data_IF_032828060787
#
_entry.id   IF_032828060787
#
_cell.length_a   1.000
_cell.length_b   1.000
_cell.length_c   1.000
_cell.angle_alpha   90.00
_cell.angle_beta   90.00
_cell.angle_gamma   90.00
#
_symmetry.space_group_name_H-M   'P 1'
#
loop_
_entity.id
_entity.type
_entity.pdbx_description
1 polymer ?
#
# COMPACT_ATOMS: atom_id res chain seq x y z
N UNK A 1 20.08 73.74 18.65
CA UNK A 1 18.68 72.47 19.34
C UNK A 1 18.99 71.63 19.66
N UNK A 2 18.83 71.54 21.21
CA UNK A 2 17.05 71.92 21.40
C UNK A 2 16.49 70.29 21.51
N UNK A 3 15.96 69.91 22.15
CA UNK A 3 14.32 69.11 22.81
C UNK A 3 14.35 67.87 21.48
N UNK A 4 14.37 66.67 22.43
CA UNK A 4 13.15 66.58 23.34
C UNK A 4 13.57 64.84 23.83
N UNK A 5 13.30 64.39 24.74
CA UNK A 5 13.28 63.29 25.87
C UNK A 5 12.63 62.15 25.47
N UNK A 6 12.60 61.03 25.98
CA UNK A 6 11.94 60.09 26.53
C UNK A 6 11.69 58.94 26.13
N UNK A 7 11.96 57.65 26.33
CA UNK A 7 10.91 56.64 27.61
C UNK A 7 11.80 55.78 27.51
N UNK A 8 11.89 55.48 29.02
CA UNK A 8 12.34 54.32 30.01
C UNK A 8 11.82 52.93 29.29
N UNK A 9 12.17 51.51 29.77
CA UNK A 9 11.69 50.25 30.05
C UNK A 9 11.19 49.57 29.41
N UNK A 10 11.61 48.45 29.23
CA UNK A 10 11.10 46.84 29.16
C UNK A 10 9.93 46.55 28.31
N UNK A 11 10.43 45.93 27.11
CA UNK A 11 9.48 45.36 26.34
C UNK A 11 9.95 43.57 26.97
N UNK A 12 9.31 42.92 27.93
CA UNK A 12 9.03 41.13 28.22
C UNK A 12 8.09 41.18 26.38
N UNK A 13 8.73 40.23 25.56
CA UNK A 13 8.66 39.88 24.49
C UNK A 13 7.43 39.33 24.56
N UNK A 14 6.35 39.43 24.08
CA UNK A 14 5.24 38.83 24.40
C UNK A 14 5.27 37.56 23.45
N UNK A 15 5.33 36.12 24.31
CA UNK A 15 5.67 34.97 23.11
C UNK A 15 4.05 34.69 22.68
N UNK A 16 4.00 35.00 20.80
CA UNK A 16 2.87 34.45 20.57
C UNK A 16 2.57 32.82 20.50
N UNK A 17 0.84 32.97 21.66
CA UNK A 17 0.76 31.55 21.44
C UNK A 17 -0.02 30.79 19.96
N UNK A 18 1.42 30.55 19.17
CA UNK A 18 1.06 30.20 17.92
C UNK A 18 1.01 28.61 17.72
N UNK A 19 -0.07 27.99 17.59
CA UNK A 19 -0.18 26.16 17.79
C UNK A 19 1.12 25.69 16.51
N UNK A 20 1.34 24.79 17.19
CA UNK A 20 2.96 24.56 15.96
C UNK A 20 2.14 23.00 15.43
N UNK A 21 0.90 22.50 15.37
CA UNK A 21 0.13 21.58 15.02
C UNK A 21 0.23 21.66 13.00
N UNK A 22 0.83 23.00 12.73
CA UNK A 22 0.55 22.66 11.26
C UNK A 22 1.78 23.80 10.81
N UNK A 23 2.67 22.54 9.69
CA UNK A 23 3.60 23.75 8.71
C UNK A 23 3.88 24.90 8.53
N UNK A 24 3.02 25.05 8.04
CA UNK A 24 2.70 26.73 8.11
C UNK A 24 3.25 27.90 9.38
N UNK A 25 2.79 27.24 10.06
CA UNK A 25 3.16 27.94 11.41
C UNK A 25 4.92 28.26 12.17
N UNK A 26 5.39 27.35 11.20
CA UNK A 26 6.44 26.95 12.35
C UNK A 26 7.76 28.35 11.84
N UNK A 27 7.27 28.78 11.06
CA UNK A 27 8.19 30.34 10.78
C UNK A 27 7.26 31.49 11.20
N UNK A 28 6.06 31.27 11.92
CA UNK A 28 5.26 32.60 12.56
C UNK A 28 6.41 32.81 14.10
N UNK A 29 6.96 33.48 14.49
CA UNK A 29 7.33 33.62 15.52
C UNK A 29 8.99 33.41 16.27
N UNK A 30 9.71 32.78 15.05
CA UNK A 30 11.08 32.95 15.57
C UNK A 30 11.50 34.57 14.97
N UNK A 31 12.11 34.99 15.80
CA UNK A 31 12.73 36.42 16.08
C UNK A 31 14.58 35.47 14.79
N UNK A 32 14.74 35.56 13.72
CA UNK A 32 15.81 35.67 12.94
C UNK A 32 16.96 36.79 13.08
N UNK A 33 16.55 37.72 13.09
CA UNK A 33 17.09 39.06 13.14
C UNK A 33 18.58 38.68 14.21
N UNK A 34 18.54 38.48 15.28
CA UNK A 34 19.65 38.18 16.38
C UNK A 34 20.43 37.14 15.40
N UNK A 35 20.12 36.17 15.37
CA UNK A 35 20.87 35.19 13.83
C UNK A 35 21.29 35.41 13.03
N UNK A 36 20.95 36.67 12.28
CA UNK A 36 21.76 37.18 11.34
C UNK A 36 22.32 38.26 11.57
N UNK A 37 22.58 38.98 12.45
CA UNK A 37 23.03 40.00 13.28
C UNK A 37 24.74 39.31 13.60
N UNK A 38 24.12 38.12 14.41
CA UNK A 38 25.62 37.21 14.91
C UNK A 38 26.27 36.59 13.09
N UNK A 39 25.56 36.08 12.61
CA UNK A 39 26.26 35.58 11.44
C UNK A 39 27.08 36.79 10.71
N UNK A 40 26.64 38.03 10.42
CA UNK A 40 26.95 39.26 9.92
C UNK A 40 28.76 39.62 10.97
N UNK A 41 28.00 39.77 11.60
CA UNK A 41 29.26 39.98 13.12
C UNK A 41 30.65 38.84 12.92
N UNK A 42 30.11 37.35 13.03
CA UNK A 42 31.33 36.41 12.62
C UNK A 42 31.83 36.67 10.92
N UNK A 43 31.14 36.73 9.97
CA UNK A 43 31.64 36.83 8.57
C UNK A 43 32.33 38.46 8.60
N UNK A 44 32.08 39.54 9.13
CA UNK A 44 33.19 40.49 9.10
C UNK A 44 34.39 40.30 9.87
N UNK A 45 34.44 39.65 11.46
CA UNK A 45 35.67 39.19 12.09
C UNK A 45 36.70 38.21 11.29
N UNK A 46 35.91 37.24 10.57
CA UNK A 46 36.87 36.70 9.59
C UNK A 46 37.38 36.76 8.53
N UNK A 47 36.83 38.16 7.98
CA UNK A 47 37.51 39.01 6.87
C UNK A 47 38.90 39.99 7.15
N UNK A 48 38.25 40.55 8.62
CA UNK A 48 39.32 41.59 8.96
C UNK A 48 40.80 40.70 9.50
N UNK A 49 40.79 39.38 9.97
CA UNK A 49 41.75 38.55 10.24
C UNK A 49 42.38 37.81 8.83
N UNK A 50 42.28 38.39 7.85
CA UNK A 50 42.79 37.88 6.31
C UNK A 50 43.88 38.82 5.76
N UNK A 51 43.92 39.74 6.23
CA UNK A 51 44.84 40.85 5.95
C UNK A 51 46.03 40.67 6.42
N UNK A 52 47.23 40.37 5.61
CA UNK A 52 48.75 40.11 5.11
C UNK A 52 49.21 39.13 6.44
N UNK A 53 48.89 37.83 5.65
CA UNK A 53 49.73 36.42 6.17
C UNK A 53 50.73 36.34 4.55
N UNK A 54 52.05 36.23 4.65
CA UNK A 54 52.90 35.83 3.17
C UNK A 54 52.65 34.34 3.13
N UNK A 55 52.40 33.95 1.80
CA UNK A 55 52.10 32.99 1.14
C UNK A 55 53.28 31.68 1.21
N UNK A 56 54.44 31.84 1.84
CA UNK A 56 55.11 31.32 2.19
C UNK A 56 54.93 29.88 3.50
N UNK A 57 54.22 30.72 4.35
CA UNK A 57 53.83 29.52 5.46
C UNK A 57 52.38 28.96 5.26
N UNK A 58 51.50 28.51 3.59
CA UNK A 58 50.71 28.44 3.53
C UNK A 58 50.35 26.78 3.34
N UNK A 59 52.01 26.43 3.17
CA UNK A 59 52.39 24.76 2.74
C UNK A 59 53.51 24.21 3.84
N UNK A 60 52.97 24.20 4.95
CA UNK A 60 53.84 23.11 5.55
C UNK A 60 53.15 21.47 5.26
N UNK A 61 53.88 20.68 4.84
CA UNK A 61 53.01 19.55 4.83
C UNK A 61 53.60 18.89 6.27
N UNK A 62 52.67 18.48 7.33
CA UNK A 62 53.22 18.05 8.71
C UNK A 62 53.60 16.33 8.36
N UNK A 63 54.70 15.99 8.02
CA UNK A 63 55.27 14.55 7.87
C UNK A 63 54.78 13.53 9.79
N UNK A 64 53.72 12.80 8.96
CA UNK A 64 53.79 11.08 9.97
C UNK A 64 53.66 11.66 11.45
N UNK A 65 52.41 11.58 12.48
CA UNK A 65 52.35 11.54 13.49
C UNK A 65 53.26 10.13 14.19
N UNK A 66 53.64 10.63 15.36
CA UNK A 66 54.33 9.64 16.10
C UNK A 66 53.66 8.28 16.37
N UNK A 67 54.17 7.26 16.86
CA UNK A 67 53.09 6.20 17.24
C UNK A 67 52.57 6.81 18.30
N UNK A 68 52.80 7.33 19.08
CA UNK A 68 52.78 8.05 20.62
C UNK A 68 51.18 8.81 20.75
N UNK A 69 51.18 9.50 19.31
CA UNK A 69 50.09 10.38 19.01
C UNK A 69 49.00 9.37 18.64
N UNK A 70 49.37 8.50 17.71
CA UNK A 70 48.31 7.62 16.88
C UNK A 70 47.88 6.49 18.17
N UNK A 71 48.74 6.05 19.15
CA UNK A 71 47.70 5.50 19.73
C UNK A 71 46.89 6.64 20.68
N UNK A 72 47.56 7.72 21.44
CA UNK A 72 46.39 8.93 21.76
C UNK A 72 44.81 9.13 20.85
N UNK A 73 44.88 9.11 19.59
CA UNK A 73 44.04 9.23 18.74
C UNK A 73 43.39 7.77 18.69
N UNK A 74 43.12 6.48 18.45
CA UNK A 74 43.01 5.33 18.79
C UNK A 74 42.09 5.40 20.19
N UNK A 75 42.60 5.37 21.14
CA UNK A 75 42.19 5.80 22.61
C UNK A 75 41.06 6.39 22.99
N UNK A 76 41.07 8.10 22.11
CA UNK A 76 39.96 8.72 21.80
C UNK A 76 38.61 8.27 21.33
N UNK A 77 38.72 7.44 19.89
CA UNK A 77 37.88 6.87 19.26
C UNK A 77 37.18 5.51 19.76
N UNK A 78 37.93 4.48 20.53
CA UNK A 78 37.70 3.61 21.63
C UNK A 78 36.64 4.60 22.35
N UNK A 79 36.69 5.74 22.75
CA UNK A 79 35.71 6.15 23.67
C UNK A 79 34.48 6.99 23.40
N UNK A 80 34.78 6.77 21.98
CA UNK A 80 33.48 7.65 21.43
C UNK A 80 32.31 6.93 20.76
N UNK A 81 32.70 4.88 20.66
CA UNK A 81 31.52 4.19 20.35
C UNK A 81 31.04 3.68 21.73
N UNK A 82 29.28 4.32 21.74
CA UNK A 82 28.32 3.58 22.74
C UNK A 82 28.46 2.07 23.11
N UNK A 83 29.16 1.97 23.89
CA UNK A 83 29.22 0.35 24.31
C UNK A 83 27.84 -0.63 24.77
N UNK A 84 27.49 -1.22 23.31
CA UNK A 84 26.43 -2.05 23.97
C UNK A 84 26.69 -3.02 24.33
N UNK A 85 25.68 -3.22 25.61
CA UNK A 85 26.14 -4.03 26.45
C UNK A 85 26.05 -5.48 26.25
N UNK A 86 27.29 -5.93 26.18
CA UNK A 86 27.24 -7.18 25.76
C UNK A 86 26.71 -8.03 26.99
N UNK A 87 25.84 -8.85 27.09
CA UNK A 87 25.22 -9.53 28.12
C UNK A 87 26.27 -10.98 28.05
N UNK A 88 26.52 -10.87 29.43
CA UNK A 88 27.74 -11.79 30.04
C UNK A 88 26.89 -13.50 29.59
N UNK A 89 26.82 -13.73 28.77
CA UNK A 89 26.65 -15.37 28.32
C UNK A 89 27.86 -16.50 28.87
N UNK A 90 28.21 -16.83 29.76
CA UNK A 90 28.98 -17.73 30.17
C UNK A 90 30.11 -18.44 29.13
N UNK A 91 31.20 -18.60 29.24
CA UNK A 91 31.99 -19.22 28.38
C UNK A 91 31.68 -20.49 28.47
N UNK A 92 31.01 -21.62 29.18
CA UNK A 92 30.44 -22.58 29.63
C UNK A 92 29.40 -22.85 28.48
N UNK A 93 28.05 -22.06 27.87
CA UNK A 93 27.44 -22.24 26.99
C UNK A 93 28.04 -22.54 25.81
N UNK A 94 28.66 -21.74 25.17
CA UNK A 94 29.46 -21.44 23.49
C UNK A 94 30.00 -23.08 23.18
N UNK A 95 31.01 -23.61 24.55
CA UNK A 95 31.53 -24.76 24.21
C UNK A 95 29.91 -26.09 23.39
N UNK A 96 29.49 -25.74 24.04
CA UNK A 96 28.15 -26.76 23.74
C UNK A 96 27.70 -26.79 22.54
N UNK A 97 26.96 -25.15 22.09
CA UNK A 97 26.84 -25.26 20.65
C UNK A 97 27.77 -25.74 19.64
N UNK A 98 29.43 -25.68 20.11
CA UNK A 98 30.40 -25.80 18.71
C UNK A 98 30.51 -27.70 18.47
N UNK A 99 30.32 -28.37 19.86
CA UNK A 99 30.44 -29.94 19.14
C UNK A 99 28.95 -30.57 18.60
N UNK A 100 27.97 -30.34 18.36
CA UNK A 100 26.97 -30.58 17.41
C UNK A 100 27.41 -30.50 16.04
N UNK A 101 28.77 -31.01 15.64
CA UNK A 101 28.70 -31.17 14.09
C UNK A 101 29.11 -32.46 14.02
N UNK A 102 27.71 -32.92 13.08
CA UNK A 102 27.81 -34.41 13.08
C UNK A 102 29.63 -34.71 12.30
N UNK A 103 29.80 -36.08 13.16
CA UNK A 103 30.31 -37.15 12.02
C UNK A 103 29.76 -37.62 10.81
N UNK A 104 30.32 -37.18 9.67
CA UNK A 104 30.39 -37.44 8.17
C UNK A 104 31.20 -38.88 8.35
N UNK A 105 30.87 -39.99 8.17
CA UNK A 105 31.38 -41.51 7.84
C UNK A 105 32.38 -41.25 6.15
N UNK A 106 33.75 -41.55 6.71
CA UNK A 106 34.38 -41.44 5.83
C UNK A 106 34.79 -43.31 5.35
N UNK A 107 33.94 -43.28 3.85
CA UNK A 107 34.00 -44.49 3.48
C UNK A 107 34.74 -44.45 2.24
N UNK A 108 35.97 -44.86 2.14
CA UNK A 108 37.45 -45.17 1.53
C UNK A 108 37.16 -46.35 0.24
N UNK A 109 36.81 -45.94 -0.69
CA UNK A 109 37.63 -46.57 -1.72
C UNK A 109 38.11 -45.78 -2.40
N UNK A 110 39.28 -46.31 -2.58
CA UNK A 110 40.28 -45.89 -3.98
C UNK A 110 40.32 -46.24 -5.41
N UNK A 111 39.97 -45.49 -6.15
CA UNK A 111 39.91 -45.76 -7.04
C UNK A 111 40.81 -45.05 -8.02
N UNK A 112 41.67 -45.40 -8.97
CA UNK A 112 42.95 -44.80 -9.65
C UNK A 112 42.55 -43.95 -10.45
N UNK A 113 43.70 -42.76 -10.92
CA UNK A 113 43.03 -41.60 -11.78
C UNK A 113 43.29 -41.81 -12.84
N UNK A 114 42.08 -41.80 -13.76
CA UNK A 114 42.04 -41.97 -15.38
C UNK A 114 42.39 -40.44 -15.56
N UNK A 115 43.20 -41.04 -16.41
CA UNK A 115 43.40 -39.88 -18.00
C UNK A 115 43.07 -38.32 -17.74
N UNK A 116 43.81 -37.12 -17.47
CA UNK A 116 43.98 -36.07 -18.11
C UNK A 116 44.11 -35.86 -19.46
N UNK A 117 42.49 -36.21 -20.15
CA UNK A 117 42.46 -35.50 -21.11
C UNK A 117 41.13 -35.49 -21.65
N UNK A 118 40.87 -34.15 -22.20
CA UNK A 118 39.69 -33.97 -22.94
C UNK A 118 38.81 -33.24 -22.24
N UNK A 119 38.74 -32.72 -20.92
CA UNK A 119 37.23 -31.81 -20.50
C UNK A 119 36.88 -31.07 -21.99
N UNK A 120 35.62 -30.99 -22.65
CA UNK A 120 35.26 -30.00 -23.86
C UNK A 120 35.30 -28.56 -22.97
N UNK A 121 36.32 -27.90 -23.58
CA UNK A 121 36.47 -27.14 -23.63
C UNK A 121 34.74 -25.71 -23.90
N UNK A 122 34.02 -25.35 -22.79
CA UNK A 122 32.91 -24.41 -22.76
C UNK A 122 33.09 -23.62 -24.09
N UNK A 123 32.29 -22.91 -24.86
CA UNK A 123 32.70 -21.52 -25.68
C UNK A 123 33.39 -20.58 -24.94
N UNK A 124 34.62 -20.13 -24.85
CA UNK A 124 34.73 -18.70 -24.74
C UNK A 124 33.83 -17.89 -24.61
N UNK A 125 32.69 -17.57 -23.68
CA UNK A 125 31.92 -16.39 -23.62
C UNK A 125 32.26 -15.44 -23.45
N UNK A 126 33.14 -14.88 -24.35
CA UNK A 126 33.37 -13.05 -24.55
C UNK A 126 32.51 -11.90 -23.95
N UNK A 127 31.20 -12.11 -23.17
CA UNK A 127 30.28 -11.70 -22.77
C UNK A 127 29.47 -12.10 -21.52
N UNK A 128 30.28 -13.30 -21.17
CA UNK A 128 29.52 -14.35 -20.02
C UNK A 128 30.21 -13.97 -18.19
N UNK A 129 31.83 -14.25 -18.53
CA UNK A 129 32.78 -14.10 -17.21
C UNK A 129 33.19 -13.34 -16.49
N UNK A 130 32.70 -11.67 -17.09
CA UNK A 130 33.54 -10.91 -16.54
C UNK A 130 32.85 -10.31 -15.20
N UNK A 131 31.87 -11.03 -14.57
CA UNK A 131 30.98 -10.48 -13.60
C UNK A 131 31.67 -11.36 -12.65
N UNK A 132 32.03 -12.73 -12.47
CA UNK A 132 32.73 -13.62 -11.88
C UNK A 132 33.88 -13.13 -10.70
N UNK A 133 34.85 -12.77 -11.24
CA UNK A 133 36.28 -12.15 -11.23
C UNK A 133 36.37 -10.92 -10.70
N UNK A 134 35.81 -11.18 -9.32
CA UNK A 134 35.59 -9.89 -8.02
C UNK A 134 35.17 -9.69 -6.84
N UNK A 135 33.43 -10.28 -6.45
CA UNK A 135 33.63 -10.07 -5.47
C UNK A 135 34.08 -10.42 -3.90
N UNK A 136 35.15 -11.15 -3.73
CA UNK A 136 35.16 -11.76 -2.61
C UNK A 136 36.32 -11.01 -1.54
N UNK A 137 37.62 -11.11 -3.01
CA UNK A 137 38.82 -10.29 -2.35
C UNK A 137 39.26 -9.01 -2.10
N UNK A 138 38.73 -8.40 -3.38
CA UNK A 138 38.61 -6.94 -3.47
C UNK A 138 37.92 -6.16 -2.46
N UNK A 139 36.97 -6.53 -2.39
CA UNK A 139 35.55 -6.06 -1.67
C UNK A 139 36.01 -5.03 -0.26
N UNK A 140 36.48 -5.16 0.12
CA UNK A 140 37.13 -4.48 1.51
C UNK A 140 37.94 -2.96 1.01
N UNK A 141 38.79 -3.06 0.90
CA UNK A 141 39.93 -1.86 -0.57
C UNK A 141 38.74 -1.30 -0.96
N UNK A 142 37.95 -2.09 -1.63
CA UNK A 142 37.09 -1.34 -3.19
C UNK A 142 35.98 -1.04 -2.11
N UNK A 143 35.74 -1.33 -0.96
CA UNK A 143 34.35 -0.85 -0.21
C UNK A 143 34.95 0.45 0.02
N UNK A 144 36.44 0.81 1.11
CA UNK A 144 36.75 1.65 1.36
C UNK A 144 36.53 3.04 0.30
N UNK A 145 37.79 2.69 -0.95
CA UNK A 145 37.92 3.63 -1.96
C UNK A 145 36.48 4.12 -2.59
N UNK A 146 35.41 3.05 -2.53
CA UNK A 146 33.86 4.07 -3.07
C UNK A 146 33.42 4.58 -2.11
N UNK A 147 33.52 4.28 -0.90
CA UNK A 147 33.16 5.41 0.46
C UNK A 147 33.84 6.65 0.25
N UNK A 148 35.28 6.54 0.11
CA UNK A 148 35.77 7.40 -0.04
C UNK A 148 35.29 8.72 -1.31
N UNK A 149 35.21 7.79 -2.60
CA UNK A 149 35.27 8.24 -3.81
C UNK A 149 33.47 8.59 -4.14
N UNK A 150 32.52 8.50 -3.09
CA UNK A 150 31.07 8.42 -2.80
C UNK A 150 30.76 7.97 -4.46
N UNK A 151 31.23 6.83 -4.68
CA UNK A 151 30.36 6.17 -6.43
C UNK A 151 30.00 5.05 -5.86
N UNK A 152 29.87 4.86 -4.60
CA UNK A 152 28.49 4.07 -3.96
C UNK A 152 27.35 4.05 -4.02
N UNK A 153 26.30 3.36 -4.79
CA UNK A 153 25.03 3.62 -5.07
C UNK A 153 24.59 3.19 -3.33
N UNK A 154 23.61 3.64 -2.80
CA UNK A 154 23.17 3.66 -1.50
C UNK A 154 22.28 1.88 -1.64
N UNK A 155 21.96 1.62 -0.25
CA UNK A 155 21.52 0.54 -0.24
C UNK A 155 19.95 -0.04 -1.07
N UNK A 156 19.40 -0.71 -1.35
CA UNK A 156 18.64 -1.17 -1.97
C UNK A 156 17.31 -1.00 -1.19
N UNK A 157 16.11 -0.39 -1.40
CA UNK A 157 15.29 -0.70 -0.41
C UNK A 157 14.63 -1.66 -1.08
N UNK A 158 13.58 -2.46 0.31
CA UNK A 158 13.17 -3.75 0.26
C UNK A 158 11.91 -3.81 -0.81
N UNK A 159 11.07 -2.64 -0.91
CA UNK A 159 10.65 -2.15 -2.24
C UNK A 159 10.73 -2.45 -3.33
N UNK A 160 11.78 -1.96 -3.37
CA UNK A 160 11.97 -2.22 -5.00
C UNK A 160 11.98 -3.83 -6.03
N UNK A 161 12.09 -4.57 -4.82
CA UNK A 161 11.88 -6.01 -5.66
C UNK A 161 10.68 -6.30 -5.09
N UNK A 162 9.79 -5.88 -4.72
CA UNK A 162 8.08 -5.87 -4.56
C UNK A 162 7.73 -6.41 -6.54
N UNK A 163 7.30 -7.72 -6.27
CA UNK A 163 7.02 -8.30 -7.71
C UNK A 163 5.06 -7.72 -8.01
N UNK A 164 4.67 -6.97 -8.52
CA UNK A 164 3.17 -6.78 -8.95
C UNK A 164 2.39 -7.88 -9.48
N UNK A 165 2.86 -8.84 -10.32
CA UNK A 165 1.60 -9.85 -10.70
C UNK A 165 2.85 -11.20 -10.66
N UNK A 166 1.73 -12.36 -10.31
CA UNK A 166 2.38 -13.77 -11.10
C UNK A 166 2.70 -13.84 -12.33
N UNK A 167 1.49 -13.28 -13.27
CA UNK A 167 1.16 -13.80 -14.64
C UNK A 167 2.38 -13.75 -15.52
N UNK A 168 2.12 -14.46 -16.30
CA UNK A 168 3.34 -14.87 -17.50
C UNK A 168 4.08 -13.35 -18.38
N UNK A 169 5.13 -12.90 -18.60
CA UNK A 169 5.24 -11.56 -19.02
C UNK A 169 4.66 -11.65 -21.17
N UNK A 170 4.36 -12.96 -21.16
CA UNK A 170 3.91 -13.06 -22.74
C UNK A 170 2.89 -13.80 -22.77
N UNK A 171 1.93 -13.42 -23.22
CA UNK A 171 0.59 -14.08 -23.27
C UNK A 171 0.99 -15.33 -24.38
N UNK A 172 0.64 -17.02 -24.23
CA UNK A 172 1.24 -17.86 -25.72
C UNK A 172 -0.52 -17.97 -25.81
N UNK A 173 0.20 -17.49 -27.11
CA UNK A 173 -1.65 -17.82 -28.45
C UNK A 173 -2.13 -19.29 -28.00
N UNK A 174 -3.60 -19.24 -27.64
CA UNK A 174 -3.80 -20.53 -28.11
C UNK A 174 -3.30 -21.69 -29.64
N UNK A 175 -3.51 -23.08 -29.42
CA UNK A 175 -3.16 -23.45 -30.85
C UNK A 175 -4.07 -23.30 -32.24
N UNK A 176 -5.16 -23.01 -31.58
CA UNK A 176 -6.25 -22.68 -32.73
C UNK A 176 -6.38 -21.43 -33.58
N UNK A 177 -5.20 -20.51 -33.19
CA UNK A 177 -4.40 -19.13 -33.81
C UNK A 177 -3.06 -19.78 -34.24
N UNK A 178 -2.41 -20.65 -34.55
CA UNK A 178 -1.87 -21.46 -35.53
C UNK A 178 -2.37 -21.33 -37.34
N UNK A 179 -1.31 -20.99 -37.65
CA UNK A 179 -1.45 -20.77 -39.30
C UNK A 179 -2.54 -22.04 -40.18
N UNK A 180 -1.88 -22.96 -39.59
CA UNK A 180 -2.23 -24.29 -40.05
C UNK A 180 -2.69 -25.03 -38.72
N UNK A 181 -3.85 -24.55 -38.45
CA UNK A 181 -4.60 -25.03 -36.67
C UNK A 181 -4.71 -27.06 -36.80
N UNK A 182 -5.18 -27.54 -35.70
CA UNK A 182 -5.89 -28.66 -36.18
C UNK A 182 -7.27 -28.40 -36.08
N UNK A 183 -8.38 -28.79 -37.14
CA UNK A 183 -9.58 -28.40 -37.14
C UNK A 183 -10.81 -28.28 -35.73
N UNK A 184 -9.99 -29.60 -34.87
CA UNK A 184 -10.70 -29.27 -33.41
C UNK A 184 -10.41 -28.02 -32.96
N UNK A 185 -9.10 -27.59 -32.32
CA UNK A 185 -8.28 -26.35 -31.83
C UNK A 185 -8.95 -25.41 -33.01
N UNK A 186 -8.61 -25.33 -34.20
CA UNK A 186 -9.29 -24.13 -34.83
C UNK A 186 -10.91 -23.63 -34.52
N UNK A 187 -11.78 -25.08 -34.27
CA UNK A 187 -13.68 -24.70 -34.31
C UNK A 187 -13.47 -24.11 -32.77
N UNK A 188 -12.69 -24.85 -31.22
CA UNK A 188 -12.75 -24.31 -30.19
C UNK A 188 -12.32 -22.95 -29.92
N UNK A 189 -11.24 -22.52 -30.69
CA UNK A 189 -10.77 -20.76 -31.33
C UNK A 189 -11.78 -20.10 -31.77
N UNK A 190 -12.48 -20.35 -32.69
CA UNK A 190 -13.34 -19.45 -33.49
C UNK A 190 -14.70 -19.29 -32.23
N UNK A 191 -14.78 -20.49 -31.31
CA UNK A 191 -16.40 -20.73 -30.97
C UNK A 191 -15.98 -19.67 -29.57
N UNK A 192 -14.97 -19.41 -28.86
CA UNK A 192 -14.48 -18.72 -28.42
C UNK A 192 -14.97 -17.20 -28.50
N UNK A 193 -14.29 -17.12 -29.66
CA UNK A 193 -14.38 -15.89 -30.17
C UNK A 193 -16.07 -15.18 -30.56
N UNK A 194 -16.12 -16.13 -31.42
CA UNK A 194 -17.75 -15.94 -31.52
C UNK A 194 -18.71 -15.42 -30.32
N UNK A 195 -18.63 -16.19 -29.00
CA UNK A 195 -19.22 -15.81 -28.03
C UNK A 195 -18.52 -14.68 -27.09
N UNK A 196 -17.34 -14.16 -27.07
CA UNK A 196 -16.84 -12.91 -26.65
C UNK A 196 -17.75 -11.95 -27.69
N UNK A 197 -17.95 -11.69 -28.95
CA UNK A 197 -18.26 -11.20 -29.89
C UNK A 197 -20.01 -11.28 -29.73
N UNK A 198 -20.92 -12.55 -29.55
CA UNK A 198 -22.29 -12.03 -28.91
C UNK A 198 -22.10 -11.43 -27.81
N UNK A 199 -21.29 -11.42 -27.24
CA UNK A 199 -21.56 -10.87 -25.67
C UNK A 199 -20.83 -9.04 -25.85
N UNK A 200 -20.58 -8.75 -26.79
CA UNK A 200 -20.20 -7.26 -27.39
C UNK A 200 -21.62 -6.44 -27.92
N UNK A 201 -22.19 -7.17 -28.56
CA UNK A 201 -23.64 -7.73 -29.35
C UNK A 201 -24.45 -7.28 -28.57
N UNK A 202 -24.59 -7.81 -27.44
CA UNK A 202 -26.13 -8.39 -26.51
C UNK A 202 -25.52 -7.06 -25.18
N UNK A 203 -24.35 -7.00 -25.02
CA UNK A 203 -24.35 -5.15 -24.34
C UNK A 203 -24.86 -4.19 -25.18
N UNK A 204 -24.52 -3.77 -26.25
CA UNK A 204 -24.76 -2.62 -27.69
C UNK A 204 -26.45 -2.70 -27.65
N UNK A 205 -26.81 -3.79 -28.20
CA UNK A 205 -28.08 -3.72 -28.57
C UNK A 205 -28.83 -3.21 -26.89
N UNK A 206 -28.49 -4.02 -25.84
CA UNK A 206 -29.31 -3.60 -24.49
C UNK A 206 -28.90 -1.97 -24.48
N UNK A 207 -27.51 -1.28 -24.20
CA UNK A 207 -27.19 0.15 -24.49
C UNK A 207 -28.14 1.05 -25.43
N UNK A 208 -28.50 0.04 -26.72
CA UNK A 208 -29.06 0.75 -27.72
C UNK A 208 -30.66 0.71 -27.01
N UNK A 209 -31.38 -0.37 -26.85
CA UNK A 209 -32.60 -0.48 -26.00
C UNK A 209 -32.67 1.10 -24.90
N UNK A 210 -31.86 1.12 -24.11
CA UNK A 210 -31.59 1.63 -23.14
C UNK A 210 -31.46 3.57 -23.41
N UNK A 211 -30.73 3.51 -24.37
CA UNK A 211 -30.40 4.67 -25.01
C UNK A 211 -31.76 5.67 -26.14
N UNK A 212 -32.46 4.44 -26.45
CA UNK A 212 -33.40 4.26 -27.25
C UNK A 212 -34.47 5.21 -26.31
N UNK A 213 -34.77 6.36 -26.65
CA UNK A 213 -36.14 7.12 -25.58
C UNK A 213 -37.12 6.58 -26.12
N UNK A 214 -37.76 5.76 -25.19
CA UNK A 214 -39.13 5.42 -25.60
C UNK A 214 -39.86 6.72 -26.40
N UNK A 215 -40.03 6.67 -27.60
CA UNK A 215 -40.83 8.19 -27.93
C UNK A 215 -42.06 8.55 -27.49
N UNK A 216 -42.66 7.51 -26.73
CA UNK A 216 -44.20 7.65 -26.21
C UNK A 216 -44.55 7.48 -25.05
N UNK A 217 -43.26 7.71 -23.99
CA UNK A 217 -43.15 7.58 -22.45
C UNK A 217 -42.91 9.45 -22.06
N UNK A 218 -42.42 9.82 -22.99
CA UNK A 218 -41.86 11.39 -22.62
C UNK A 218 -43.18 12.25 -22.89
N UNK A 219 -43.53 13.05 -22.36
CA UNK A 219 -44.53 13.83 -22.61
C UNK A 219 -43.62 14.59 -22.96
N UNK A 220 -43.80 15.40 -24.43
CA UNK A 220 -43.48 16.78 -24.64
C UNK A 220 -44.01 17.80 -23.67
N UNK A 221 -43.63 18.89 -23.85
CA UNK A 221 -43.23 20.20 -23.34
C UNK A 221 -44.78 20.57 -23.27
N UNK A 222 -45.18 20.20 -23.98
CA UNK A 222 -46.83 20.77 -24.29
C UNK A 222 -47.82 19.51 -23.45
N UNK A 223 -47.37 18.49 -23.68
CA UNK A 223 -48.36 17.45 -23.00
C UNK A 223 -48.07 18.03 -21.24
N UNK A 224 -47.09 17.92 -21.38
CA UNK A 224 -47.12 18.29 -19.07
C UNK A 224 -47.78 19.77 -18.98
N UNK A 225 -47.43 20.82 -19.83
CA UNK A 225 -48.34 22.07 -19.79
C UNK A 225 -49.34 21.56 -20.03
N UNK A 226 -50.52 21.15 -20.34
CA UNK A 226 -51.67 19.95 -20.86
C UNK A 226 -52.42 19.69 -19.67
N UNK A 227 -51.45 18.94 -18.87
CA UNK A 227 -51.53 18.19 -18.00
C UNK A 227 -52.24 18.82 -16.77
N UNK A 228 -50.88 19.82 -16.43
CA UNK A 228 -50.39 21.08 -15.46
C UNK A 228 -52.17 22.02 -15.62
N UNK A 229 -52.42 22.39 -16.84
CA UNK A 229 -53.92 23.27 -16.58
C UNK A 229 -54.92 22.38 -16.61
N UNK A 230 -55.04 20.75 -16.45
CA UNK A 230 -56.16 20.72 -16.52
C UNK A 230 -56.15 20.02 -15.01
N UNK A 231 -55.06 20.24 -14.55
CA UNK A 231 -55.69 20.30 -12.56
C UNK A 231 -55.68 21.61 -11.81
N UNK A 232 -56.13 22.69 -12.54
CA UNK A 232 -56.03 23.70 -12.07
C UNK A 232 -57.75 24.14 -11.93
N UNK A 233 -58.93 23.56 -12.62
CA UNK A 233 -60.20 23.28 -12.73
C UNK A 233 -60.71 21.95 -11.56
N UNK A 234 -60.46 22.70 -10.40
CA UNK A 234 -61.05 21.77 -9.38
C UNK A 234 -61.24 22.52 -7.69
N UNK A 235 -62.56 23.15 -8.25
CA UNK A 235 -63.05 23.47 -6.86
C UNK A 235 -63.81 22.15 -6.09
N UNK A 236 -63.22 21.97 -4.46
CA UNK A 236 -63.78 22.45 -3.99
C UNK A 236 -63.48 21.75 -2.58
N UNK A 237 -63.65 22.69 -1.17
CA UNK A 237 -63.18 22.24 -0.09
C UNK A 237 -63.43 20.90 0.87
N UNK A 238 -63.12 20.08 1.76
CA UNK A 238 -63.70 19.43 2.38
C UNK A 238 -62.70 18.52 3.11
N UNK A 239 -62.71 19.44 4.86
CA UNK A 239 -62.24 19.07 5.74
C UNK A 239 -62.57 17.46 6.06
N UNK A 240 -62.08 16.46 6.78
CA UNK A 240 -62.36 15.52 7.49
C UNK A 240 -60.80 14.85 8.45
N UNK A 241 -60.85 15.24 9.71
CA UNK A 241 -60.32 14.68 11.16
C UNK A 241 -61.05 13.24 11.22
N UNK A 242 -60.26 12.45 11.44
CA UNK A 242 -60.87 11.15 12.40
C UNK A 242 -60.08 10.80 13.56
N UNK A 243 -60.54 10.61 14.81
CA UNK A 243 -59.61 10.75 16.07
C UNK A 243 -59.04 9.33 16.26
N UNK A 244 -58.18 9.12 17.78
CA UNK A 244 -57.30 8.56 18.02
C UNK A 244 -58.10 7.35 18.89
N UNK A 245 -57.73 6.18 18.70
CA UNK A 245 -58.02 4.71 19.20
C UNK A 245 -57.52 4.68 20.78
N UNK A 246 -58.08 4.45 21.77
CA UNK A 246 -57.77 4.01 22.85
C UNK A 246 -58.14 2.64 23.33
N UNK A 247 -57.01 1.70 24.10
CA UNK A 247 -57.08 0.13 24.67
C UNK A 247 -56.46 0.43 25.80
N UNK A 248 -57.09 0.23 26.63
CA UNK A 248 -56.79 -0.52 28.11
C UNK A 248 -56.69 -2.16 27.96
N UNK A 249 -55.25 -1.89 28.70
CA UNK A 249 -54.84 -3.27 29.17
C UNK A 249 -55.08 -3.50 30.62
N UNK A 250 -55.70 -3.82 31.55
CA UNK A 250 -55.94 -4.25 32.92
C UNK A 250 -54.84 -5.53 33.35
N UNK A 251 -53.85 -4.97 34.39
CA UNK A 251 -52.87 -5.60 34.92
C UNK A 251 -53.43 -6.22 36.20
N UNK A 252 -53.64 -7.52 36.69
CA UNK A 252 -54.18 -8.00 37.63
C UNK A 252 -52.98 -8.84 38.29
N UNK A 253 -52.96 -8.18 39.35
CA UNK A 253 -52.10 -8.26 41.21
C UNK A 253 -52.54 -9.16 41.77
N UNK A 254 -52.65 -10.52 41.91
CA UNK A 254 -53.07 -11.52 43.03
C UNK A 254 -52.25 -11.39 43.84
N UNK A 255 -52.00 -11.05 45.14
CA UNK A 255 -51.22 -10.87 46.21
C UNK A 255 -51.33 -12.39 47.00
N UNK A 256 -50.46 -13.03 47.18
CA UNK A 256 -50.55 -14.53 47.95
C UNK A 256 -50.36 -13.97 50.22
N UNK A 257 -51.29 -14.88 50.66
CA UNK A 257 -51.17 -14.40 51.82
C UNK A 257 -50.28 -15.25 52.85
N UNK A 258 -49.28 -14.60 53.60
CA UNK A 258 -48.32 -15.25 54.23
C UNK A 258 -48.70 -15.96 55.76
N UNK A 259 -48.93 -17.42 56.21
CA UNK A 259 -49.43 -17.99 56.86
C UNK A 259 -48.66 -17.50 58.19
N UNK A 260 -49.38 -17.83 59.00
CA UNK A 260 -48.88 -17.72 60.97
C UNK A 260 -48.61 -19.16 61.32
N UNK A 261 -47.39 -18.88 61.88
CA UNK A 261 -45.94 -19.48 62.40
C UNK A 261 -47.24 -19.70 63.82
N UNK A 262 -46.93 -21.05 64.04
CA UNK A 262 -47.51 -22.03 65.18
C UNK A 262 -46.22 -22.02 66.06
N UNK A 263 -46.49 -21.76 66.96
CA UNK A 263 -44.95 -22.55 67.95
C UNK A 263 -44.88 -23.72 68.21
N UNK A 264 -43.94 -24.00 67.95
CA UNK A 264 -43.47 -25.77 67.91
C UNK A 264 -42.94 -25.99 69.10
N UNK A 265 -43.48 -27.98 69.63
CA UNK A 265 -42.77 -28.46 70.73
C UNK A 265 -41.05 -28.63 70.52
N UNK A 266 -40.41 -28.79 72.22
CA UNK A 266 -39.10 -29.44 71.97
C UNK A 266 -38.68 -30.26 71.05
N UNK A 267 -38.99 -31.77 70.93
CA UNK A 267 -38.97 -32.33 70.05
C UNK A 267 -39.13 -32.55 68.63
N UNK A 268 -39.85 -31.63 68.16
CA UNK A 268 -40.28 -31.70 66.65
C UNK A 268 -39.08 -30.51 66.22
N UNK A 269 -38.65 -29.45 67.18
CA UNK A 269 -37.80 -28.32 66.90
C UNK A 269 -36.17 -29.42 66.51
N UNK A 270 -35.89 -30.30 67.39
CA UNK A 270 -34.48 -31.11 67.36
C UNK A 270 -34.43 -32.25 65.63
N UNK A 271 -35.87 -32.69 65.66
CA UNK A 271 -35.76 -33.61 64.47
C UNK A 271 -36.23 -33.08 62.97
N UNK A 272 -36.81 -31.57 63.34
CA UNK A 272 -36.22 -30.89 62.39
C UNK A 272 -35.28 -30.30 62.16
N UNK A 273 -34.18 -29.84 63.25
CA UNK A 273 -32.68 -29.15 62.97
C UNK A 273 -31.88 -30.96 62.74
N UNK A 274 -32.00 -32.11 63.22
CA UNK A 274 -31.52 -33.06 62.51
C UNK A 274 -31.54 -32.96 60.62
N UNK A 275 -32.96 -33.21 60.63
CA UNK A 275 -33.33 -33.01 59.21
C UNK A 275 -32.95 -31.85 58.19
N UNK A 276 -32.97 -30.65 58.62
CA UNK A 276 -32.36 -29.29 58.29
C UNK A 276 -30.86 -29.72 57.75
N UNK A 277 -30.20 -30.41 58.84
CA UNK A 277 -28.66 -30.95 58.80
C UNK A 277 -28.21 -31.80 57.88
N UNK A 278 -29.20 -32.77 57.45
CA UNK A 278 -29.59 -33.81 56.51
C UNK A 278 -29.52 -33.18 55.21
N UNK A 279 -30.20 -32.25 54.78
CA UNK A 279 -30.67 -31.65 53.79
C UNK A 279 -29.39 -30.46 53.25
N UNK A 280 -29.20 -29.99 54.27
CA UNK A 280 -28.11 -29.08 53.97
C UNK A 280 -26.69 -29.98 53.29
N UNK A 281 -26.02 -30.84 53.79
CA UNK A 281 -25.42 -32.07 53.50
C UNK A 281 -25.53 -32.65 52.18
N UNK A 282 -27.05 -32.35 51.72
CA UNK A 282 -27.16 -33.30 50.69
C UNK A 282 -27.02 -32.29 49.55
N UNK A 283 -27.77 -31.15 50.04
CA UNK A 283 -27.56 -29.98 49.17
C UNK A 283 -26.14 -29.77 49.07
N UNK A 284 -24.84 -29.54 49.48
CA UNK A 284 -23.92 -29.56 49.38
C UNK A 284 -23.03 -30.80 48.91
N UNK A 285 -23.69 -31.44 49.23
CA UNK A 285 -23.29 -32.94 47.98
C UNK A 285 -23.81 -32.75 46.85
N UNK A 286 -24.48 -32.43 46.64
CA UNK A 286 -25.17 -31.93 44.92
C UNK A 286 -24.47 -30.85 44.22
N UNK A 287 -24.17 -29.93 44.99
CA UNK A 287 -23.97 -28.81 44.52
C UNK A 287 -22.39 -29.07 44.36
N UNK A 288 -21.41 -30.21 44.99
CA UNK A 288 -20.22 -30.74 44.80
C UNK A 288 -20.26 -31.46 43.45
N UNK A 289 -21.45 -32.36 43.27
CA UNK A 289 -21.44 -33.38 41.95
C UNK A 289 -21.63 -32.15 40.79
N UNK A 290 -22.73 -31.34 40.48
CA UNK A 290 -23.10 -30.39 39.68
C UNK A 290 -21.31 -29.48 39.33
N UNK A 291 -20.85 -28.84 39.97
CA UNK A 291 -18.92 -28.42 40.22
C UNK A 291 -18.25 -30.01 39.16
N UNK A 292 -18.39 -30.75 39.64
CA UNK A 292 -17.67 -32.24 38.81
C UNK A 292 -18.12 -32.52 37.69
N UNK A 293 -19.47 -32.25 37.47
CA UNK A 293 -20.22 -32.27 36.17
C UNK A 293 -19.87 -31.14 34.97
N UNK A 294 -19.49 -30.00 35.34
CA UNK A 294 -18.81 -28.84 34.88
C UNK A 294 -17.78 -29.44 34.45
N UNK A 295 -17.06 -29.27 35.50
CA UNK A 295 -15.04 -29.67 35.52
C UNK A 295 -15.02 -31.10 34.27
N UNK A 296 -16.32 -31.93 34.07
CA UNK A 296 -15.78 -32.78 32.95
C UNK A 296 -16.72 -32.52 31.82
N UNK A 297 -17.65 -31.76 31.51
CA UNK A 297 -17.79 -30.88 30.48
C UNK A 297 -17.00 -29.87 29.86
N UNK A 298 -16.44 -29.00 30.85
CA UNK A 298 -15.32 -28.41 30.31
C UNK A 298 -14.41 -28.59 29.34
N UNK A 299 -13.73 -30.22 29.44
CA UNK A 299 -12.99 -30.63 28.70
C UNK A 299 -13.51 -31.23 27.75
N UNK A 300 -14.74 -31.45 27.02
CA UNK A 300 -15.74 -31.27 26.03
C UNK A 300 -15.90 -30.28 25.11
N UNK A 301 -16.14 -28.66 25.28
CA UNK A 301 -16.06 -27.62 25.85
C UNK A 301 -14.58 -26.98 25.06
N UNK A 302 -13.61 -27.26 25.33
CA UNK A 302 -12.35 -26.84 25.23
C UNK A 302 -12.02 -27.68 23.75
N UNK A 303 -12.66 -29.12 23.67
CA UNK A 303 -12.31 -29.86 22.59
C UNK A 303 -12.96 -29.34 21.26
N UNK A 304 -14.24 -28.80 21.70
CA UNK A 304 -14.93 -28.04 20.98
C UNK A 304 -14.40 -26.52 20.20
N UNK A 305 -14.33 -26.03 20.99
CA UNK A 305 -13.74 -24.55 21.29
C UNK A 305 -11.87 -24.77 20.78
N UNK A 306 -11.24 -25.60 20.60
CA UNK A 306 -9.54 -26.11 19.87
C UNK A 306 -10.35 -26.46 18.34
N UNK A 307 -11.29 -27.24 17.82
CA UNK A 307 -11.66 -27.68 17.20
C UNK A 307 -12.13 -26.23 16.10
N UNK A 308 -13.06 -25.49 16.99
CA UNK A 308 -13.77 -24.05 16.18
C UNK A 308 -12.94 -23.00 16.02
N UNK A 309 -11.67 -22.74 16.92
CA UNK A 309 -10.20 -22.59 16.73
C UNK A 309 -9.30 -22.53 15.50
N UNK A 310 -9.27 -24.32 15.11
CA UNK A 310 -8.38 -24.77 13.96
C UNK A 310 -9.22 -24.39 12.63
N UNK A 311 -10.45 -24.69 12.53
CA UNK A 311 -11.37 -24.51 11.44
C UNK A 311 -11.31 -23.00 11.20
N UNK A 312 -11.28 -21.91 11.91
CA UNK A 312 -11.24 -20.33 12.27
C UNK A 312 -10.31 -20.42 11.33
N UNK A 313 -8.96 -20.65 12.08
CA UNK A 313 -7.45 -20.74 11.38
C UNK A 313 -7.59 -21.04 9.81
N UNK A 314 -8.02 -22.37 9.19
CA UNK A 314 -7.79 -22.58 8.15
C UNK A 314 -8.75 -21.92 7.26
N UNK A 315 -9.93 -21.51 7.52
CA UNK A 315 -10.56 -20.57 6.54
C UNK A 315 -10.28 -19.34 6.76
N UNK A 316 -8.72 -18.54 7.57
CA UNK A 316 -8.97 -17.65 7.37
C UNK A 316 -7.96 -17.28 6.65
N UNK A 317 -6.97 -18.71 6.54
CA UNK A 317 -5.66 -19.20 5.44
C UNK A 317 -6.00 -19.31 4.37
N UNK A 318 -7.22 -20.01 4.04
CA UNK A 318 -8.07 -20.28 2.96
C UNK A 318 -8.25 -18.52 2.10
N UNK A 319 -8.62 -17.98 3.17
CA UNK A 319 -8.94 -16.45 2.92
C UNK A 319 -8.27 -15.61 2.55
N UNK A 320 -7.46 -15.79 3.50
CA UNK A 320 -5.78 -14.99 2.72
C UNK A 320 -5.44 -15.51 2.02
N UNK A 321 -4.92 -16.83 1.80
CA UNK A 321 -4.40 -17.22 0.05
C UNK A 321 -5.85 -16.78 -1.14
N UNK A 322 -6.67 -16.89 -0.94
CA UNK A 322 -8.01 -16.07 -1.85
C UNK A 322 -7.75 -14.82 -2.57
N UNK A 323 -7.55 -13.99 -1.47
CA UNK A 323 -6.91 -12.65 -1.54
C UNK A 323 -5.78 -12.29 -2.31
N UNK A 324 -4.60 -13.21 -1.49
CA UNK A 324 -3.10 -12.71 -2.31
C UNK A 324 -3.40 -13.48 -3.70
N UNK A 325 -4.06 -14.70 -3.93
CA UNK A 325 -4.04 -14.98 -5.30
C UNK A 325 -5.07 -13.47 -6.57
N UNK A 326 -6.46 -13.20 -6.04
CA UNK A 326 -6.55 -12.15 -6.42
C UNK A 326 -6.47 -10.62 -6.75
N UNK A 327 -5.17 -10.90 -5.99
CA UNK A 327 -4.10 -9.25 -5.87
C UNK A 327 -3.55 -9.49 -6.95
N UNK A 328 -2.37 -10.86 -7.16
CA UNK A 328 -1.32 -10.80 -7.73
C UNK A 328 -1.68 -11.65 -9.29
N UNK A 329 -2.79 -12.22 -9.47
CA UNK A 329 -3.07 -12.80 -10.88
C UNK A 329 -4.65 -12.25 -10.73
N UNK A 330 -5.06 -11.69 -10.53
CA UNK A 330 -6.14 -10.57 -11.14
C UNK A 330 -5.40 -9.33 -11.17
N UNK A 331 -6.33 -8.30 -12.31
CA UNK A 331 -5.66 -7.29 -13.09
C UNK A 331 -6.64 -6.04 -11.46
N UNK A 332 -5.08 -5.18 -11.14
CA UNK A 332 -6.09 -4.06 -10.37
C UNK A 332 -6.17 -2.17 -11.28
N UNK A 333 -6.87 -2.20 -10.63
CA UNK A 333 -7.48 -0.74 -10.88
C UNK A 333 -6.45 0.22 -10.57
N UNK A 334 -5.25 0.33 -11.64
CA UNK A 334 -4.52 1.83 -11.55
C UNK A 334 -4.81 2.20 -12.45
N UNK A 335 -5.46 3.52 -11.78
CA UNK A 335 -5.65 5.04 -12.68
C UNK A 335 -7.20 4.99 -12.68
N UNK A 336 -7.68 5.45 -13.66
CA UNK A 336 -8.89 5.54 -13.55
C UNK A 336 -9.74 4.61 -14.79
N UNK A 337 -9.35 4.62 -15.94
CA UNK A 337 -9.76 3.77 -16.87
C UNK A 337 -10.42 2.24 -15.86
N UNK A 338 -10.68 1.32 -17.13
CA UNK A 338 -11.40 -0.03 -16.68
C UNK A 338 -10.48 -0.55 -17.82
N UNK A 339 -10.29 -2.11 -17.01
CA UNK A 339 -8.87 -2.92 -18.20
C UNK A 339 -9.88 -3.44 -18.75
N UNK A 340 -10.02 -2.97 -20.54
CA UNK A 340 -10.09 -3.45 -21.59
C UNK A 340 -9.45 -4.93 -21.84
N UNK A 341 -9.84 -6.03 -22.50
CA UNK A 341 -8.57 -7.13 -23.07
C UNK A 341 -8.53 -6.42 -24.26
N UNK A 342 -7.23 -7.55 -25.47
CA UNK A 342 -6.81 -6.95 -26.71
C UNK A 342 -8.13 -8.22 -26.77
N UNK A 343 -8.11 -7.80 -28.70
CA UNK A 343 -9.22 -8.25 -29.69
C UNK A 343 -8.33 -9.66 -29.48
N UNK A 344 -8.89 -10.93 -29.77
CA UNK A 344 -7.98 -12.06 -30.38
C UNK A 344 -8.57 -11.65 -32.14
N UNK A 345 -7.38 -11.67 -32.70
CA UNK A 345 -7.33 -11.83 -34.07
C UNK A 345 -7.58 -13.45 -34.39
N UNK A 346 -8.81 -13.44 -35.59
CA UNK A 346 -9.20 -14.62 -35.51
C UNK A 346 -9.25 -14.61 -37.55
N UNK A 347 -8.83 -15.82 -38.06
CA UNK A 347 -9.00 -15.91 -39.44
C UNK A 347 -9.89 -16.93 -39.33
N UNK A 348 -11.13 -16.29 -40.51
CA UNK A 348 -12.32 -17.70 -41.17
C UNK A 348 -11.63 -18.88 -42.04
N UNK A 349 -12.61 -19.78 -41.88
CA UNK A 349 -12.44 -20.77 -42.27
C UNK A 349 -11.61 -20.21 -44.39
N UNK A 350 -12.55 -19.32 -44.52
CA UNK A 350 -12.05 -19.03 -46.39
C UNK A 350 -11.13 -18.31 -46.48
N UNK A 351 -10.44 -17.82 -45.34
CA UNK A 351 -9.53 -16.61 -45.03
C UNK A 351 -7.99 -17.28 -44.45
N UNK A 352 -8.19 -18.77 -44.50
CA UNK A 352 -6.91 -19.39 -43.45
C UNK A 352 -6.24 -19.58 -44.86
N UNK A 353 -4.80 -19.44 -44.84
CA UNK A 353 -4.27 -19.44 -46.06
C UNK A 353 -3.60 -20.99 -46.18
N UNK A 354 -3.53 -21.02 -47.72
CA UNK A 354 -3.09 -22.69 -47.55
C UNK A 354 -1.36 -22.71 -48.18
N UNK A 355 -0.83 -21.78 -47.81
CA UNK A 355 0.99 -21.21 -48.00
C UNK A 355 1.31 -20.32 -46.90
N UNK A 356 2.00 -20.49 -46.31
CA UNK A 356 2.92 -19.34 -45.39
C UNK A 356 2.87 -17.80 -45.99
N UNK A 357 3.65 -18.23 -47.25
CA UNK A 357 3.81 -16.83 -48.04
C UNK A 357 2.46 -16.17 -48.21
N UNK A 358 1.24 -16.70 -48.10
CA UNK A 358 -0.27 -16.21 -47.95
C UNK A 358 -0.54 -15.52 -47.31
N UNK A 359 0.57 -15.76 -45.88
CA UNK A 359 -0.24 -15.40 -44.71
C UNK A 359 -0.22 -13.63 -44.35
N UNK A 360 -1.00 -13.75 -44.01
CA UNK A 360 -1.29 -11.68 -43.34
C UNK A 360 -0.96 -11.45 -42.11
N UNK A 361 0.19 -10.87 -41.57
CA UNK A 361 0.01 -10.60 -40.16
C UNK A 361 -1.23 -10.12 -39.59
N UNK A 362 -1.16 -10.48 -38.23
CA UNK A 362 -2.10 -10.11 -37.72
C UNK A 362 -2.60 -9.90 -36.64
N UNK A 363 -3.36 -8.84 -36.14
CA UNK A 363 -3.35 -7.67 -34.62
C UNK A 363 -1.81 -7.22 -34.72
N UNK A 364 -2.01 -6.62 -33.29
CA UNK A 364 -0.88 -5.55 -33.61
C UNK A 364 0.12 -6.02 -32.07
N UNK A 365 1.21 -6.39 -32.39
CA UNK A 365 1.99 -6.70 -31.41
C UNK A 365 2.34 -5.51 -30.01
N UNK A 366 2.52 -4.25 -30.29
CA UNK A 366 2.55 -2.99 -29.51
C UNK A 366 1.19 -3.13 -28.76
N UNK A 367 -0.04 -3.29 -29.22
CA UNK A 367 -0.98 -3.57 -28.26
C UNK A 367 -1.31 -4.19 -27.14
N UNK A 368 -0.54 -5.68 -27.83
CA UNK A 368 -0.94 -6.93 -26.88
C UNK A 368 0.03 -6.44 -25.71
N UNK A 369 1.63 -6.01 -26.35
CA UNK A 369 2.39 -6.27 -25.28
C UNK A 369 1.85 -4.83 -24.18
N UNK A 370 1.20 -3.80 -24.41
CA UNK A 370 0.68 -2.82 -23.73
C UNK A 370 -0.26 -3.44 -22.98
N UNK A 371 -0.93 -4.29 -23.55
CA UNK A 371 -2.18 -4.70 -22.45
C UNK A 371 -1.63 -5.86 -21.62
N UNK A 372 -0.48 -6.58 -22.11
CA UNK A 372 0.03 -7.40 -21.38
C UNK A 372 0.41 -6.63 -19.60
N UNK A 373 1.09 -5.59 -20.60
CA UNK A 373 1.82 -5.03 -19.18
C UNK A 373 0.77 -4.15 -17.99
N UNK A 374 -0.13 -3.58 -18.80
CA UNK A 374 -1.63 -3.06 -18.16
C UNK A 374 -2.83 -4.37 -17.11
N UNK A 375 -2.28 -5.66 -17.88
CA UNK A 375 -2.76 -7.15 -16.80
C UNK A 375 -1.89 -7.00 -15.96
N UNK A 376 -0.94 -7.19 -15.82
CA UNK A 376 0.47 -7.92 -14.80
C UNK A 376 0.44 -6.17 -13.78
N UNK A 377 -0.04 -5.30 -13.48
CA UNK A 377 -0.49 -3.69 -13.32
C UNK A 377 1.00 -3.25 -12.89
N UNK A 378 1.72 -3.55 -14.07
CA UNK A 378 3.24 -2.43 -14.14
C UNK A 378 2.53 -1.05 -14.90
N UNK A 379 1.58 -1.04 -15.46
CA UNK A 379 1.31 0.31 -16.28
C UNK A 379 -0.25 0.61 -15.84
N UNK A 380 -0.18 1.61 -15.64
CA UNK A 380 -2.00 2.39 -14.99
C UNK A 380 -2.66 2.25 -16.91
N UNK A 381 -3.99 2.38 -16.59
CA UNK A 381 -4.62 2.16 -17.82
C UNK A 381 -5.31 3.97 -17.79
N UNK A 382 -4.82 4.45 -18.49
CA UNK A 382 -5.34 5.97 -18.59
C UNK A 382 -6.96 5.78 -19.27
N UNK A 383 -7.53 6.40 -18.01
CA UNK A 383 -9.26 6.69 -18.44
C UNK A 383 -9.17 7.59 -19.41
N UNK A 384 -10.78 7.86 -19.95
CA UNK A 384 -10.77 9.32 -20.75
C UNK A 384 -10.07 10.62 -20.15
N UNK A 385 -9.20 10.82 -21.00
CA UNK A 385 -8.68 12.16 -20.93
C UNK A 385 -9.94 13.26 -20.46
N UNK A 386 -8.88 13.49 -19.41
CA UNK A 386 -9.82 15.13 -18.67
C UNK A 386 -9.58 15.83 -19.76
N UNK A 387 -10.69 16.25 -20.37
CA UNK A 387 -10.84 17.37 -21.08
C UNK A 387 -10.33 18.64 -20.02
N UNK A 388 -8.77 18.02 -19.95
CA UNK A 388 -8.22 19.67 -18.71
C UNK A 388 -9.07 20.84 -20.12
N UNK A 389 -9.75 21.37 -19.02
CA UNK A 389 -10.64 22.86 -19.89
C UNK A 389 -9.27 23.11 -20.53
N UNK A 390 -9.35 23.21 -21.89
CA UNK A 390 -8.23 24.01 -22.52
C UNK A 390 -7.46 25.01 -21.39
N UNK A 391 -6.03 25.03 -20.96
CA UNK A 391 -5.96 26.49 -20.49
C UNK A 391 -6.74 27.25 -20.84
N UNK A 392 -7.52 28.43 -20.07
CA UNK A 392 -8.71 29.10 -20.66
C UNK A 392 -7.78 29.99 -21.83
N UNK A 393 -8.41 29.98 -23.38
CA UNK A 393 -7.37 30.31 -24.18
C UNK A 393 -8.06 32.29 -23.70
N UNK A 394 -7.91 32.25 -22.96
CA UNK A 394 -8.03 34.27 -22.54
C UNK A 394 -6.80 34.46 -22.00
N UNK A 395 -5.81 34.12 -22.46
CA UNK A 395 -4.44 35.03 -22.42
C UNK A 395 -5.36 35.70 -23.92
N UNK A 396 -5.81 37.10 -23.59
CA UNK A 396 -6.09 37.93 -24.89
C UNK A 396 -4.57 37.65 -25.66
N UNK A 397 -4.46 37.76 -26.72
CA UNK A 397 -3.57 37.78 -27.51
C UNK A 397 -3.02 39.46 -27.72
N UNK A 398 -2.98 40.07 -27.31
CA UNK A 398 -2.69 41.57 -27.62
C UNK A 398 -1.51 41.46 -28.56
N UNK A 399 -2.10 41.47 -29.94
CA UNK A 399 -2.08 42.04 -30.95
C UNK A 399 -0.97 43.43 -31.05
N UNK A 400 -0.12 43.63 -31.14
CA UNK A 400 0.37 44.84 -30.68
C UNK A 400 1.32 44.83 -31.98
N UNK A 401 0.79 46.28 -32.87
CA UNK A 401 1.54 46.45 -34.07
C UNK A 401 2.90 47.34 -33.75
N UNK A 402 3.98 46.80 -33.60
CA UNK A 402 5.00 48.10 -33.42
C UNK A 402 5.68 48.55 -34.51
N UNK A 403 5.64 49.53 -34.59
CA UNK A 403 5.72 50.66 -35.76
C UNK A 403 7.14 50.03 -35.78
N UNK A 404 7.80 50.38 -37.06
CA UNK A 404 9.31 50.26 -36.87
C UNK A 404 9.75 52.16 -36.84
N UNK A 405 10.65 52.59 -36.40
CA UNK A 405 11.18 54.19 -36.09
C UNK A 405 11.17 54.59 -37.65
N UNK A 406 11.80 54.30 -38.54
CA UNK A 406 11.69 54.98 -39.63
C UNK A 406 10.21 55.43 -40.52
N UNK A 407 9.30 55.11 -39.84
CA UNK A 407 7.47 55.03 -40.35
C UNK A 407 7.11 56.45 -39.58
N UNK A 408 7.21 56.56 -38.65
CA UNK A 408 6.79 57.84 -37.60
C UNK A 408 7.21 58.96 -37.75
N UNK A 409 6.55 59.93 -38.59
CA UNK A 409 6.95 61.53 -38.57
C UNK A 409 6.04 62.32 -38.24
N UNK A 410 6.40 63.15 -37.79
CA UNK A 410 5.52 64.65 -37.36
C UNK A 410 4.34 64.72 -38.37
N UNK A 411 3.33 64.85 -37.47
CA UNK A 411 1.92 64.78 -38.10
C UNK A 411 1.18 63.67 -38.39
N UNK A 412 1.87 62.35 -38.26
CA UNK A 412 1.14 61.35 -38.56
C UNK A 412 0.56 60.63 -37.57
N UNK A 413 -1.40 60.63 -37.55
CA UNK A 413 -2.54 60.45 -36.61
C UNK A 413 -2.50 58.93 -36.54
N UNK A 414 -2.83 58.80 -35.11
CA UNK A 414 -3.32 57.04 -34.53
C UNK A 414 -4.78 57.21 -35.16
N UNK A 415 -4.67 56.15 -35.43
CA UNK A 415 -6.04 55.61 -35.74
C UNK A 415 -6.37 54.46 -34.73
#
# INVERSE_FOLDING_TARGET
MMMDDNVKISGKVRRCRISRNKKRYWKKGTQIQDAEDFLCKVQVDAVKDAEKQSEDNLFTVDRKLTRRQMAALMKRLKKKEPMEKEENVSKRQLRKMLLEKSRKQVTAKASFPESTAIKPRKPYDLWGEDNQHSEKEVSVVEKYHLLTTKKKLPQEPKTLKHITSILQHVEVAPAGASYNPPVSKYLDYVTEVAEEEKRKIKESEKLERELALLKQKYATQEEIELELKAGLDGSDDSNNEIPEDVNEIEQNNSGEKKPSIKRKTRKTRHLEHMERKRKEIENMSAFQKEQMHFLYSARKLNKKISKEIQEREEFAKKRKERKLIKRFAGIQRLGRGKFEPCEKPVLLTEELPGSLRELKPQGSILTERLKSLQKRNMLSIPGEKRHRRKLKNRLRIKEREDRKHQEVKLGTRLI
#
